data_IF_315349717817
#
_entry.id   IF_315349717817
#
_cell.length_a   1.000
_cell.length_b   1.000
_cell.length_c   1.000
_cell.angle_alpha   90.00
_cell.angle_beta   90.00
_cell.angle_gamma   90.00
#
_symmetry.space_group_name_H-M   'P 1'
#
loop_
_entity.id
_entity.type
_entity.pdbx_description
1 polymer ?
#
# COMPACT_ATOMS: atom_id res chain seq x y z
N UNK A 1 5.15 -74.02 21.42
CA UNK A 1 6.08 -74.63 21.06
C UNK A 1 6.98 -74.11 19.24
N UNK A 2 7.92 -73.91 19.55
CA UNK A 2 9.21 -73.82 18.18
C UNK A 2 8.67 -72.34 17.73
N UNK A 3 9.78 -71.43 17.73
CA UNK A 3 11.64 -71.39 17.64
C UNK A 3 11.34 -71.56 16.21
N UNK A 4 12.63 -70.33 15.93
CA UNK A 4 13.23 -70.32 14.88
C UNK A 4 12.70 -69.58 13.51
N UNK A 5 13.89 -68.55 12.85
CA UNK A 5 14.99 -68.23 12.61
C UNK A 5 14.78 -66.83 11.77
N UNK A 6 15.17 -65.20 12.44
CA UNK A 6 16.83 -65.32 12.26
C UNK A 6 17.66 -65.25 10.93
N UNK A 7 17.89 -64.52 10.10
CA UNK A 7 18.53 -64.06 9.14
C UNK A 7 18.33 -63.06 8.46
N UNK A 8 18.99 -61.81 8.58
CA UNK A 8 20.12 -61.21 8.73
C UNK A 8 20.36 -61.09 6.66
N UNK A 9 20.54 -59.72 6.38
CA UNK A 9 21.13 -58.89 5.95
C UNK A 9 21.22 -57.85 5.56
N UNK A 10 22.45 -57.15 6.16
CA UNK A 10 23.41 -56.20 6.02
C UNK A 10 23.50 -55.88 4.59
N UNK A 11 22.69 -54.34 4.12
CA UNK A 11 23.35 -54.25 2.69
C UNK A 11 23.57 -52.83 2.98
N UNK A 12 24.46 -51.97 2.76
CA UNK A 12 25.35 -51.46 2.07
C UNK A 12 24.55 -49.58 2.02
N UNK A 13 24.79 -48.83 2.94
CA UNK A 13 25.08 -47.16 2.83
C UNK A 13 25.47 -46.76 1.86
N UNK A 14 25.27 -46.98 0.34
CA UNK A 14 25.24 -45.83 -0.56
C UNK A 14 24.98 -44.22 -0.26
N UNK A 15 25.70 -43.55 0.70
CA UNK A 15 25.65 -42.48 0.82
C UNK A 15 26.25 -41.43 -0.18
N UNK A 16 24.94 -40.86 -1.64
CA UNK A 16 25.66 -40.11 -2.46
C UNK A 16 25.40 -38.92 -1.69
N UNK A 17 26.63 -38.25 -1.35
CA UNK A 17 27.33 -37.05 -0.82
C UNK A 17 27.11 -36.17 -2.43
N UNK A 18 25.83 -35.91 -2.85
CA UNK A 18 25.78 -35.10 -4.14
C UNK A 18 25.86 -33.71 -3.08
N UNK A 19 27.15 -33.37 -3.32
CA UNK A 19 27.63 -31.76 -2.92
C UNK A 19 26.98 -30.70 -3.68
N UNK A 20 25.94 -30.30 -2.81
CA UNK A 20 25.68 -28.62 -4.12
C UNK A 20 26.31 -27.56 -3.63
N UNK A 21 27.64 -27.91 -4.37
CA UNK A 21 28.06 -26.96 -4.86
C UNK A 21 27.04 -25.75 -5.12
N UNK A 22 26.42 -24.93 -4.92
CA UNK A 22 25.71 -23.82 -5.41
C UNK A 22 27.19 -22.56 -5.23
N UNK A 23 27.90 -22.41 -5.99
CA UNK A 23 28.81 -21.90 -6.11
C UNK A 23 27.71 -20.70 -6.63
N UNK A 24 27.23 -19.68 -5.93
CA UNK A 24 26.53 -18.49 -5.89
C UNK A 24 27.81 -17.35 -6.71
N UNK A 25 27.63 -17.40 -8.19
CA UNK A 25 28.38 -16.66 -8.93
C UNK A 25 27.23 -15.19 -8.18
N UNK A 26 27.69 -14.57 -7.80
CA UNK A 26 27.28 -12.96 -7.20
C UNK A 26 26.53 -12.24 -8.16
N UNK A 27 25.65 -12.83 -9.21
CA UNK A 27 25.19 -11.64 -9.77
C UNK A 27 24.39 -10.64 -9.09
N UNK A 28 24.85 -9.79 -8.53
CA UNK A 28 23.93 -8.42 -7.60
C UNK A 28 22.87 -8.47 -8.48
N UNK A 29 21.68 -8.98 -9.39
CA UNK A 29 20.67 -8.46 -9.85
C UNK A 29 20.18 -8.03 -7.85
N UNK A 30 20.30 -6.95 -7.58
CA UNK A 30 19.49 -6.61 -6.64
C UNK A 30 17.83 -6.22 -7.39
N UNK A 31 16.88 -6.86 -7.05
CA UNK A 31 15.53 -7.47 -7.16
C UNK A 31 15.09 -5.80 -6.47
N UNK A 32 14.37 -4.72 -7.85
CA UNK A 32 14.11 -3.51 -7.73
C UNK A 32 12.95 -3.69 -6.09
N UNK A 33 13.05 -3.04 -5.33
CA UNK A 33 11.98 -3.47 -3.60
C UNK A 33 11.00 -2.73 -4.55
N UNK A 34 10.03 -3.52 -4.16
CA UNK A 34 9.00 -3.00 -4.52
C UNK A 34 7.61 -2.15 -3.45
N UNK A 35 7.10 -1.22 -3.40
CA UNK A 35 6.52 -1.15 -2.50
C UNK A 35 4.65 -0.23 -3.20
N UNK A 36 4.14 -1.23 -2.26
CA UNK A 36 2.68 -1.14 -2.70
C UNK A 36 2.04 0.35 -1.76
N UNK A 37 1.25 0.64 -2.74
CA UNK A 37 0.87 2.13 -2.44
C UNK A 37 -0.62 1.80 -2.62
N UNK A 38 -1.53 1.74 -1.62
CA UNK A 38 -2.99 1.98 -1.66
C UNK A 38 -3.58 3.64 -1.76
N UNK A 39 -4.31 4.24 -3.00
CA UNK A 39 -4.71 5.84 -3.14
C UNK A 39 -6.33 5.37 -3.52
N UNK A 40 -6.78 6.51 -3.79
CA UNK A 40 -7.72 6.56 -4.35
C UNK A 40 -7.83 7.26 -5.74
N UNK A 41 -8.69 6.88 -6.83
CA UNK A 41 -8.79 7.05 -7.70
C UNK A 41 -8.30 8.63 -8.34
N UNK A 42 -6.82 8.87 -8.98
CA UNK A 42 -6.01 9.20 -9.62
C UNK A 42 -6.31 10.24 -10.56
N UNK A 43 -6.19 11.29 -10.56
CA UNK A 43 -6.75 12.77 -11.37
C UNK A 43 -4.96 12.76 -11.86
N UNK A 44 -5.52 13.18 -13.44
CA UNK A 44 -4.01 13.49 -14.39
C UNK A 44 -2.90 14.21 -13.55
N UNK A 45 -3.04 15.08 -12.88
CA UNK A 45 -2.26 15.73 -11.75
C UNK A 45 -1.26 14.71 -10.64
N UNK A 46 -2.37 14.12 -9.90
CA UNK A 46 -1.93 13.04 -9.41
C UNK A 46 -0.80 11.68 -10.21
N UNK A 47 -1.37 11.46 -11.16
CA UNK A 47 -0.68 10.69 -12.03
C UNK A 47 0.64 11.12 -12.62
N UNK A 48 0.73 12.62 -12.94
CA UNK A 48 2.22 13.00 -13.03
C UNK A 48 3.17 13.16 -12.19
N UNK A 49 2.19 13.78 -10.57
CA UNK A 49 3.21 13.80 -9.74
C UNK A 49 3.73 12.35 -9.25
N UNK A 50 3.25 11.42 -9.23
CA UNK A 50 3.25 9.65 -8.90
C UNK A 50 4.72 9.26 -9.92
N UNK A 51 4.27 9.52 -11.04
CA UNK A 51 5.55 9.54 -11.94
C UNK A 51 6.63 9.95 -12.03
N UNK A 52 6.31 11.18 -11.47
CA UNK A 52 7.83 12.55 -10.74
C UNK A 52 8.53 11.70 -9.93
N UNK A 53 7.67 11.19 -8.70
CA UNK A 53 8.07 10.16 -7.64
C UNK A 53 9.10 8.85 -8.19
N UNK A 54 7.86 8.44 -9.27
CA UNK A 54 8.68 6.93 -9.53
C UNK A 54 10.01 6.65 -10.14
N UNK A 55 10.33 8.33 -10.93
CA UNK A 55 11.58 8.50 -11.78
C UNK A 55 12.57 8.91 -10.80
N UNK A 56 12.55 9.52 -9.36
CA UNK A 56 13.40 10.13 -8.26
C UNK A 56 13.69 8.92 -7.50
N UNK A 57 12.85 7.93 -7.47
CA UNK A 57 13.09 6.17 -6.80
C UNK A 57 13.93 5.37 -7.75
N UNK A 58 13.77 5.52 -8.93
CA UNK A 58 14.94 4.78 -10.02
C UNK A 58 16.46 4.45 -9.21
N UNK A 59 16.96 5.41 -8.92
CA UNK A 59 18.33 5.52 -8.17
C UNK A 59 18.66 4.61 -7.17
N UNK A 60 17.58 4.79 -6.61
CA UNK A 60 17.33 3.54 -4.62
C UNK A 60 16.48 2.10 -5.57
N UNK A 61 16.66 2.00 -6.46
CA UNK A 61 16.00 0.76 -7.31
C UNK A 61 14.87 0.15 -6.33
N UNK A 62 13.89 1.25 -6.40
CA UNK A 62 12.75 1.30 -5.65
C UNK A 62 11.49 1.32 -6.64
N UNK A 63 10.57 0.20 -6.79
CA UNK A 63 9.36 0.83 -7.73
C UNK A 63 8.17 0.76 -6.98
N UNK A 64 7.12 1.79 -7.32
CA UNK A 64 6.03 1.51 -6.55
C UNK A 64 4.69 1.20 -7.39
N UNK A 65 4.25 0.42 -6.62
CA UNK A 65 3.17 -0.41 -7.67
C UNK A 65 1.58 -0.24 -6.27
N UNK A 66 0.68 0.26 -7.43
CA UNK A 66 0.08 1.12 -7.01
C UNK A 66 -1.43 0.59 -7.01
N UNK A 67 -2.69 0.59 -6.02
CA UNK A 67 -3.73 0.24 -5.65
C UNK A 67 -4.61 0.42 -5.61
N UNK A 68 -5.60 1.02 -6.59
CA UNK A 68 -6.50 2.46 -6.39
C UNK A 68 -7.95 1.85 -5.63
N UNK A 69 -8.62 2.64 -5.00
CA UNK A 69 -9.90 2.58 -4.17
C UNK A 69 -10.42 3.76 -4.86
N UNK A 70 -11.97 3.17 -4.25
CA UNK A 70 -12.86 4.04 -4.82
C UNK A 70 -13.71 4.35 -3.54
N UNK A 71 -13.55 3.88 -2.56
CA UNK A 71 -14.00 3.80 -1.04
C UNK A 71 -12.98 4.71 0.08
N UNK A 72 -13.18 5.50 0.70
CA UNK A 72 -12.47 5.93 1.74
C UNK A 72 -11.87 5.01 2.85
N UNK A 73 -13.03 3.97 3.13
CA UNK A 73 -13.13 3.07 4.27
C UNK A 73 -11.96 1.90 3.83
N UNK A 74 -11.51 1.74 2.37
CA UNK A 74 -11.06 0.74 1.88
C UNK A 74 -9.83 0.59 2.48
N UNK A 75 -8.21 1.99 1.98
CA UNK A 75 -6.86 2.50 2.04
C UNK A 75 -6.46 1.87 3.07
N UNK A 76 -7.00 1.73 4.62
CA UNK A 76 -6.06 1.86 6.00
C UNK A 76 -6.59 0.40 5.97
N UNK A 77 -7.50 -0.38 5.90
CA UNK A 77 -7.77 -1.69 6.02
C UNK A 77 -6.79 -2.39 5.27
N UNK A 78 -6.78 -2.31 3.62
CA UNK A 78 -5.85 -2.76 3.25
C UNK A 78 -4.45 -2.62 3.50
N UNK A 79 -3.98 -1.83 4.00
CA UNK A 79 -3.15 -1.45 4.79
C UNK A 79 -3.14 -2.16 5.98
N UNK A 80 -3.50 -2.23 7.14
CA UNK A 80 -3.98 -2.99 8.38
C UNK A 80 -4.06 -4.50 8.13
N UNK A 81 -4.58 -5.09 7.12
CA UNK A 81 -4.58 -6.58 6.49
C UNK A 81 -3.18 -6.62 5.82
N UNK A 82 -2.13 -6.07 5.45
CA UNK A 82 -1.07 -6.09 4.59
C UNK A 82 -1.01 -6.53 3.25
N UNK A 83 -2.58 -6.11 2.40
CA UNK A 83 -2.51 -6.13 1.01
C UNK A 83 -1.51 -4.67 0.46
N UNK A 84 -1.50 -3.87 1.07
CA UNK A 84 -0.44 -2.89 0.53
C UNK A 84 0.31 -2.45 1.48
N UNK A 85 1.74 -1.99 1.23
CA UNK A 85 2.91 -1.55 2.31
C UNK A 85 2.35 0.39 2.99
N UNK A 86 1.66 0.86 2.51
CA UNK A 86 1.38 2.11 3.02
C UNK A 86 0.15 2.95 2.25
N UNK A 87 -0.29 3.89 2.49
CA UNK A 87 -1.13 4.43 2.02
C UNK A 87 -1.36 5.94 1.94
N UNK A 88 -2.32 6.53 0.85
CA UNK A 88 -1.54 8.29 0.01
C UNK A 88 -3.17 8.86 0.12
N UNK A 89 -3.46 8.79 0.80
CA UNK A 89 -4.93 9.44 0.79
C UNK A 89 -5.63 10.27 1.63
N UNK A 90 -5.47 10.64 2.84
CA UNK A 90 -6.38 10.84 3.74
C UNK A 90 -5.46 12.35 4.86
N UNK A 91 -5.94 12.54 5.45
CA UNK A 91 -5.59 13.93 6.61
C UNK A 91 -5.71 13.28 7.89
N UNK A 92 -5.07 13.60 8.75
CA UNK A 92 -4.85 13.12 10.05
C UNK A 92 -6.32 12.69 11.30
N UNK A 93 -7.06 13.86 10.68
CA UNK A 93 -8.27 13.41 11.65
C UNK A 93 -9.00 12.46 11.03
N UNK A 94 -9.05 11.86 9.78
CA UNK A 94 -9.80 10.88 9.29
C UNK A 94 -8.67 9.59 10.22
N UNK A 95 -7.62 9.70 9.95
CA UNK A 95 -6.63 8.64 10.16
C UNK A 95 -6.91 7.78 12.01
N UNK A 96 -6.49 9.31 12.69
CA UNK A 96 -7.27 9.02 14.15
C UNK A 96 -8.45 8.37 14.31
N UNK A 97 -9.59 8.61 13.52
CA UNK A 97 -10.78 8.38 13.99
C UNK A 97 -10.87 6.98 13.31
N UNK A 98 -10.37 6.51 12.70
CA UNK A 98 -9.96 5.09 11.63
C UNK A 98 -9.70 4.12 12.78
N UNK A 99 -8.33 4.80 13.31
CA UNK A 99 -7.80 3.76 13.90
C UNK A 99 -8.46 3.51 15.37
N UNK A 100 -9.35 4.91 16.11
CA UNK A 100 -10.24 4.39 16.93
C UNK A 100 -10.99 3.57 16.96
N UNK A 101 -11.78 3.48 16.38
CA UNK A 101 -12.90 2.50 15.23
C UNK A 101 -12.76 1.42 15.05
N UNK A 102 -11.71 1.48 14.93
CA UNK A 102 -10.75 -0.30 14.24
C UNK A 102 -10.20 -0.84 14.99
N UNK A 103 -10.04 -0.04 16.16
CA UNK A 103 -8.91 -0.55 17.34
C UNK A 103 -7.61 -1.02 17.11
N UNK A 104 -7.03 0.08 15.74
CA UNK A 104 -5.75 0.00 14.91
C UNK A 104 -4.26 1.23 15.46
N UNK A 105 -3.56 1.40 15.16
CA UNK A 105 -2.63 1.99 15.39
C UNK A 105 -1.84 2.70 14.31
N UNK A 106 -2.44 3.08 13.04
CA UNK A 106 -1.55 3.44 11.86
C UNK A 106 -1.21 4.82 12.06
N UNK A 107 0.16 4.72 11.39
CA UNK A 107 1.05 6.29 12.08
C UNK A 107 1.30 6.64 10.56
N UNK A 108 1.07 7.95 10.22
CA UNK A 108 1.48 8.66 9.23
C UNK A 108 3.10 8.90 9.25
N UNK A 109 3.79 8.18 8.03
CA UNK A 109 5.29 8.20 7.80
C UNK A 109 5.48 9.16 7.49
N UNK A 110 4.89 10.02 6.09
CA UNK A 110 5.19 11.33 5.87
C UNK A 110 3.91 12.32 5.79
N UNK A 111 4.15 13.74 5.46
CA UNK A 111 3.45 14.43 5.09
C UNK A 111 3.42 14.63 3.51
N UNK A 112 2.33 14.82 2.83
CA UNK A 112 2.55 15.03 0.68
C UNK A 112 2.08 16.58 0.64
N UNK A 113 1.33 16.99 0.80
CA UNK A 113 0.61 18.59 0.60
C UNK A 113 -0.65 18.36 1.40
N UNK A 114 -1.40 20.00 1.32
CA UNK A 114 -2.29 20.21 1.57
C UNK A 114 -3.40 21.39 0.85
N UNK A 115 -4.21 21.10 0.38
CA UNK A 115 -4.98 21.20 -0.25
C UNK A 115 -5.89 22.95 0.71
N UNK A 116 -6.09 23.70 0.22
CA UNK A 116 -7.19 24.66 1.22
C UNK A 116 -8.62 24.46 0.13
N UNK A 117 -9.34 24.04 1.70
CA UNK A 117 -10.45 23.65 1.79
C UNK A 117 -11.32 25.13 1.34
N UNK A 118 -11.91 24.71 0.51
CA UNK A 118 -12.98 26.29 -0.13
C UNK A 118 -14.57 26.04 -0.49
N UNK A 119 -15.27 27.02 -0.34
CA UNK A 119 -17.02 27.06 -0.46
C UNK A 119 -17.36 27.01 -2.06
N UNK A 120 -17.68 26.70 -2.46
CA UNK A 120 -18.86 26.89 -4.06
C UNK A 120 -20.33 27.43 -3.98
N UNK A 121 -19.96 28.63 -4.32
CA UNK A 121 -21.61 28.77 -4.27
C UNK A 121 -22.09 28.12 -5.80
N UNK A 122 -23.11 27.53 -5.57
CA UNK A 122 -23.87 27.12 -6.87
C UNK A 122 -24.56 27.85 -7.90
N UNK A 123 -24.53 28.17 -9.30
CA UNK A 123 -25.38 29.30 -10.15
C UNK A 123 -26.61 29.07 -10.46
N UNK A 124 -27.38 30.53 -10.61
CA UNK A 124 -28.58 30.65 -10.57
C UNK A 124 -28.42 31.34 -11.93
N UNK A 125 -29.34 30.97 -13.27
CA UNK A 125 -29.20 31.82 -14.43
C UNK A 125 -27.70 32.81 -14.93
N UNK A 126 -26.70 31.26 -15.02
CA UNK A 126 -25.05 32.12 -15.41
C UNK A 126 -24.69 33.13 -13.84
N UNK A 127 -25.14 33.12 -13.05
CA UNK A 127 -24.50 34.36 -11.79
C UNK A 127 -24.24 33.15 -11.01
N UNK A 128 -23.47 33.12 -9.75
CA UNK A 128 -23.61 32.95 -8.54
C UNK A 128 -24.36 33.25 -7.12
N UNK A 129 -24.68 32.09 -7.22
CA UNK A 129 -26.39 32.38 -6.13
C UNK A 129 -25.45 33.24 -4.64
N UNK A 130 -24.43 32.95 -4.57
CA UNK A 130 -23.55 33.73 -3.24
C UNK A 130 -23.07 34.06 -4.10
N UNK A 131 -22.34 34.71 -2.73
CA UNK A 131 -20.64 35.82 -3.20
C UNK A 131 -20.03 36.01 -2.31
N UNK A 132 -20.78 35.80 -0.86
CA UNK A 132 -20.32 35.79 0.75
C UNK A 132 -21.04 35.03 1.41
N UNK A 133 -20.36 34.20 2.16
CA UNK A 133 -21.11 33.58 3.36
C UNK A 133 -22.21 33.55 4.35
N UNK A 134 -22.24 35.22 4.08
CA UNK A 134 -23.07 36.04 5.13
C UNK A 134 -24.58 35.87 3.99
N UNK A 135 -24.52 35.60 3.28
CA UNK A 135 -25.91 35.45 2.15
C UNK A 135 -26.60 34.04 2.12
N UNK A 136 -25.95 33.23 3.01
CA UNK A 136 -26.56 31.49 2.62
C UNK A 136 -27.34 31.35 3.71
N UNK A 137 -28.38 31.48 3.48
CA UNK A 137 -29.57 31.36 4.61
C UNK A 137 -29.73 29.92 5.29
N UNK A 138 -29.61 29.68 7.12
CA UNK A 138 -29.67 29.05 8.22
C UNK A 138 -30.56 27.91 7.22
N UNK A 139 -29.72 26.55 7.34
CA UNK A 139 -30.27 25.26 6.64
C UNK A 139 -30.54 24.77 4.97
N UNK A 140 -29.57 25.84 4.29
CA UNK A 140 -29.18 25.76 2.88
C UNK A 140 -28.56 23.88 2.72
N UNK A 141 -28.90 23.43 1.65
CA UNK A 141 -28.14 22.52 1.41
C UNK A 141 -27.56 22.33 -0.12
#
# INVERSE_FOLDING_TARGET
MKLKKWFGITALAATAVIGLAACGSGNKNTDAKTVKIGVMTKSDSEEKRWDKIQELLKKDNIKLQFTEFTDYSQPNKAVADGEVDINAFQHYYFLNNWNKENKQNLVAAAETYIAPIRLYSGTKNGKNKYTKVSQIPNGAE
#
